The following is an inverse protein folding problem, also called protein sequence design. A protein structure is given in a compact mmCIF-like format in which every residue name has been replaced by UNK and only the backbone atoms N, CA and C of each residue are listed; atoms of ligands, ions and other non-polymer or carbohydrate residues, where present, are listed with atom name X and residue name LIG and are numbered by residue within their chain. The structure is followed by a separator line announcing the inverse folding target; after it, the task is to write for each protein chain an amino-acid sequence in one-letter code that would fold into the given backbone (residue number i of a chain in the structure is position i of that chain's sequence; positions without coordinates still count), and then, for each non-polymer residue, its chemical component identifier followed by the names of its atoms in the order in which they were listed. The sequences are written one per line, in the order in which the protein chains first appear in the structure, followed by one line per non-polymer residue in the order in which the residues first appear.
data_IF_812268585647
#
_entry.id   IF_812268585647
#
_cell.length_a   1.000
_cell.length_b   1.000
_cell.length_c   1.000
_cell.angle_alpha   90.00
_cell.angle_beta   90.00
_cell.angle_gamma   90.00
#
_symmetry.space_group_name_H-M   'P 1'
#
loop_
_entity.id
_entity.type
_entity.pdbx_description
1 polymer ?
#
# COMPACT_ATOMS: atom_id res chain seq x y z
N UNK A 1 18.41 -10.95 -72.17
CA UNK A 1 18.74 -11.61 -71.16
C UNK A 1 18.64 -11.20 -69.82
N UNK A 2 17.39 -11.48 -68.83
CA UNK A 2 17.16 -10.41 -67.37
C UNK A 2 17.96 -11.47 -66.13
N UNK A 3 18.76 -10.47 -65.69
CA UNK A 3 18.84 -10.89 -63.96
C UNK A 3 18.32 -9.52 -63.37
N UNK A 4 17.85 -10.87 -62.77
CA UNK A 4 16.63 -10.05 -61.35
C UNK A 4 17.87 -10.26 -59.69
N UNK A 5 18.30 -8.34 -59.82
CA UNK A 5 18.37 -8.77 -58.10
C UNK A 5 17.03 -8.55 -57.37
N UNK A 6 17.74 -9.69 -56.59
CA UNK A 6 16.53 -9.87 -55.34
C UNK A 6 17.03 -9.37 -54.06
N UNK A 7 16.60 -7.92 -54.04
CA UNK A 7 17.28 -7.49 -52.76
C UNK A 7 16.56 -7.93 -51.58
N UNK A 8 17.38 -8.44 -50.73
CA UNK A 8 16.54 -9.72 -49.03
C UNK A 8 16.25 -8.01 -48.19
N UNK A 9 15.36 -7.66 -47.77
CA UNK A 9 15.28 -6.74 -46.90
C UNK A 9 14.77 -7.47 -45.49
N UNK A 10 15.74 -7.42 -44.58
CA UNK A 10 16.65 -8.06 -43.38
C UNK A 10 15.70 -7.00 -42.52
N UNK A 11 14.13 -7.30 -41.87
CA UNK A 11 13.31 -6.72 -41.27
C UNK A 11 13.36 -7.02 -39.83
N UNK A 12 14.65 -6.27 -39.27
CA UNK A 12 15.05 -6.94 -37.45
C UNK A 12 13.47 -6.57 -36.71
N UNK A 13 12.96 -7.58 -36.49
CA UNK A 13 11.73 -7.34 -35.12
C UNK A 13 12.73 -7.58 -34.10
N UNK A 14 12.71 -6.10 -33.75
CA UNK A 14 13.03 -6.29 -32.07
C UNK A 14 11.51 -6.73 -31.54
N UNK A 15 11.62 -7.80 -31.17
CA UNK A 15 10.34 -8.46 -29.81
C UNK A 15 10.80 -7.86 -28.91
N UNK A 16 9.87 -6.87 -28.12
CA UNK A 16 10.11 -6.26 -27.18
C UNK A 16 10.29 -6.69 -25.90
N UNK A 17 11.28 -7.32 -25.15
CA UNK A 17 10.84 -7.88 -23.64
C UNK A 17 10.30 -7.64 -23.08
N UNK A 18 9.43 -6.48 -22.84
CA UNK A 18 8.47 -6.04 -21.99
C UNK A 18 8.76 -7.29 -20.63
N UNK A 19 9.02 -7.60 -20.50
CA UNK A 19 9.61 -8.53 -19.10
C UNK A 19 8.55 -7.49 -18.02
N UNK A 20 7.52 -7.80 -17.59
CA UNK A 20 6.91 -6.88 -16.23
C UNK A 20 8.23 -7.66 -15.17
N UNK A 21 8.96 -7.15 -14.20
CA UNK A 21 9.83 -7.30 -13.48
C UNK A 21 8.66 -7.81 -12.20
N UNK A 22 9.08 -8.91 -12.55
CA UNK A 22 8.53 -9.59 -10.63
C UNK A 22 8.96 -9.51 -9.84
N UNK A 23 8.94 -8.06 -9.11
CA UNK A 23 9.42 -6.92 -7.87
C UNK A 23 9.60 -5.56 -8.02
N UNK A 24 9.48 -5.54 -6.89
CA UNK A 24 9.65 -3.90 -6.53
C UNK A 24 10.08 -2.96 -7.73
N UNK A 25 9.41 -1.59 -7.98
CA UNK A 25 10.62 -1.01 -8.89
C UNK A 25 11.49 -0.66 -7.99
N UNK A 26 12.58 -0.07 -8.58
CA UNK A 26 14.44 0.67 -7.51
C UNK A 26 14.12 1.18 -6.67
N UNK A 27 12.84 2.56 -6.69
CA UNK A 27 12.81 3.15 -5.75
C UNK A 27 12.41 2.58 -4.15
N UNK A 28 11.11 1.65 -4.62
CA UNK A 28 10.79 0.75 -3.69
C UNK A 28 11.51 -0.18 -2.95
N UNK A 29 12.59 -0.94 -4.30
CA UNK A 29 13.59 -1.77 -3.72
C UNK A 29 14.48 -0.87 -2.40
N UNK A 30 14.89 0.13 -2.91
CA UNK A 30 15.78 0.86 -1.73
C UNK A 30 14.76 1.11 -0.58
N UNK A 31 13.50 1.69 -0.07
CA UNK A 31 12.45 1.42 0.51
C UNK A 31 12.76 0.04 1.66
N UNK A 32 12.74 -1.31 0.88
CA UNK A 32 12.47 -2.19 1.03
C UNK A 32 13.92 -2.59 2.31
N UNK A 33 15.24 -2.33 1.28
CA UNK A 33 16.50 -2.28 2.26
C UNK A 33 16.77 -1.53 3.29
N UNK A 34 15.69 -0.06 3.16
CA UNK A 34 15.99 0.42 4.07
C UNK A 34 15.26 -0.18 5.61
N UNK A 35 14.37 -0.36 5.36
CA UNK A 35 13.12 -0.65 6.31
C UNK A 35 13.11 -2.31 6.95
N UNK A 36 13.45 -2.93 5.86
CA UNK A 36 12.60 -4.46 6.34
C UNK A 36 13.42 -5.17 7.55
N UNK A 37 14.45 -4.76 8.12
CA UNK A 37 14.85 -5.60 9.62
C UNK A 37 14.69 -4.42 10.46
N UNK A 38 13.43 -3.51 10.23
CA UNK A 38 13.06 -2.85 11.52
C UNK A 38 12.20 -3.52 12.24
N UNK A 39 12.31 -3.17 13.73
CA UNK A 39 11.75 -3.92 14.79
C UNK A 39 10.96 -2.72 15.49
N UNK A 40 9.57 -2.61 15.77
CA UNK A 40 8.34 -1.95 16.70
C UNK A 40 9.69 -0.86 17.59
N UNK A 41 10.13 -1.82 18.74
CA UNK A 41 11.01 -0.81 18.69
C UNK A 41 12.23 0.33 18.61
N UNK A 42 13.12 -0.05 17.52
CA UNK A 42 13.39 0.76 16.50
C UNK A 42 12.53 2.17 15.96
N UNK A 43 11.75 1.79 15.42
CA UNK A 43 10.58 2.61 15.01
C UNK A 43 9.82 3.72 16.14
N UNK A 44 9.80 3.24 17.43
CA UNK A 44 9.25 3.85 18.48
C UNK A 44 10.45 4.95 18.73
N UNK A 45 11.64 4.24 18.62
CA UNK A 45 12.88 5.39 19.00
C UNK A 45 12.64 6.65 18.12
N UNK A 46 12.64 6.35 16.88
CA UNK A 46 12.58 6.98 15.83
C UNK A 46 11.28 7.76 15.35
N UNK A 47 10.47 8.07 16.38
CA UNK A 47 9.41 8.68 16.86
C UNK A 47 7.99 7.87 15.99
N UNK A 48 7.83 6.56 15.63
CA UNK A 48 6.42 6.03 15.36
C UNK A 48 5.58 5.71 16.20
N UNK A 49 4.31 5.52 16.43
CA UNK A 49 3.57 4.98 17.68
C UNK A 49 2.90 3.93 16.73
N UNK A 50 3.47 2.92 17.52
CA UNK A 50 2.53 1.22 17.11
C UNK A 50 1.01 1.68 17.71
N UNK A 51 0.11 1.34 17.00
CA UNK A 51 -1.31 1.05 16.89
C UNK A 51 -1.17 -0.13 17.86
N UNK A 52 -2.97 -0.03 18.63
CA UNK A 52 -3.16 -1.39 19.79
C UNK A 52 -3.55 -2.39 18.79
N UNK A 53 -4.04 -2.07 17.58
CA UNK A 53 -4.71 -2.76 16.96
C UNK A 53 -3.97 -3.73 16.23
N UNK A 54 -4.50 -5.02 15.50
CA UNK A 54 -3.68 -5.20 13.97
C UNK A 54 -5.12 -4.88 12.96
N UNK A 55 -4.64 -4.71 11.83
CA UNK A 55 -5.87 -4.28 11.31
C UNK A 55 -5.85 -5.33 9.91
N UNK A 56 -6.92 -5.87 10.16
CA UNK A 56 -7.49 -7.25 9.16
C UNK A 56 -8.06 -6.57 8.25
N UNK A 57 -8.91 -7.20 7.22
CA UNK A 57 -9.49 -7.55 5.77
C UNK A 57 -10.80 -7.40 6.73
N UNK A 58 -11.81 -8.18 7.90
CA UNK A 58 -12.69 -7.77 8.41
C UNK A 58 -12.77 -6.55 8.86
N UNK A 59 -12.12 -5.96 9.88
CA UNK A 59 -11.94 -4.89 10.74
C UNK A 59 -12.09 -3.40 9.58
N UNK A 60 -12.26 -3.79 8.17
CA UNK A 60 -12.40 -2.36 7.11
C UNK A 60 -13.30 -3.27 6.60
N UNK A 61 -14.15 -4.15 6.75
CA UNK A 61 -15.71 -4.53 5.60
C UNK A 61 -15.39 -5.17 4.56
N UNK A 62 -14.12 -5.58 4.64
CA UNK A 62 -14.02 -6.69 3.41
C UNK A 62 -14.12 -8.49 3.86
N UNK A 63 -14.01 -9.22 3.43
CA UNK A 63 -14.10 -10.62 3.18
C UNK A 63 -12.68 -11.14 3.44
N UNK A 64 -12.73 -11.72 4.69
CA UNK A 64 -11.71 -12.29 5.19
C UNK A 64 -10.21 -12.95 4.33
N UNK A 65 -10.57 -13.52 3.32
CA UNK A 65 -9.71 -14.66 2.52
C UNK A 65 -8.96 -12.96 1.79
N UNK A 66 -9.16 -11.42 2.26
CA UNK A 66 -8.47 -10.46 1.30
C UNK A 66 -6.96 -10.46 2.13
N UNK A 67 -7.22 -11.36 3.61
CA UNK A 67 -6.07 -10.90 4.46
C UNK A 67 -6.06 -10.17 5.54
N UNK A 68 -4.73 -9.25 5.89
CA UNK A 68 -4.97 -8.02 6.61
C UNK A 68 -3.46 -7.19 6.19
N UNK A 69 -3.41 -6.05 7.16
CA UNK A 69 -2.29 -5.29 6.70
C UNK A 69 -1.14 -5.56 7.92
N UNK A 70 -1.84 -5.98 8.84
CA UNK A 70 -0.73 -5.72 10.14
C UNK A 70 -0.78 -5.50 11.31
N UNK A 71 0.11 -5.09 12.17
CA UNK A 71 0.53 -3.56 13.12
C UNK A 71 0.92 -2.59 12.69
N UNK A 72 0.66 -1.31 12.58
CA UNK A 72 0.75 0.02 11.97
C UNK A 72 1.54 0.69 13.13
N UNK A 73 2.44 1.30 12.90
CA UNK A 73 3.26 1.98 13.86
C UNK A 73 3.62 2.97 12.82
N UNK A 74 2.71 4.26 13.21
CA UNK A 74 2.34 5.58 12.36
C UNK A 74 3.31 6.88 13.15
N UNK A 75 4.39 7.48 12.00
CA UNK A 75 4.88 9.00 12.70
C UNK A 75 3.69 10.03 12.26
N UNK A 76 2.44 10.72 12.97
CA UNK A 76 1.83 11.01 13.08
C UNK A 76 2.00 12.70 12.05
N UNK A 77 3.42 12.85 12.74
CA UNK A 77 3.39 14.24 12.22
C UNK A 77 4.30 14.65 10.84
N UNK A 78 3.75 13.74 9.93
CA UNK A 78 4.11 13.16 8.27
C UNK A 78 2.61 13.23 7.69
N UNK A 79 1.36 12.63 8.25
CA UNK A 79 0.55 13.05 7.88
C UNK A 79 -0.59 13.87 7.07
N UNK A 80 -0.02 15.21 7.04
CA UNK A 80 0.12 16.08 6.81
C UNK A 80 0.95 16.99 5.80
N UNK A 81 2.09 16.11 5.92
CA UNK A 81 3.77 16.61 5.01
C UNK A 81 3.32 16.22 3.38
N UNK A 82 4.58 16.27 3.12
CA UNK A 82 4.69 15.89 1.89
C UNK A 82 5.13 14.45 1.74
N UNK A 83 4.80 13.68 0.43
CA UNK A 83 4.69 12.33 0.53
C UNK A 83 6.33 12.33 0.03
N UNK A 84 7.23 11.43 0.81
CA UNK A 84 8.83 11.46 0.16
C UNK A 84 9.04 9.90 0.16
N UNK A 85 9.65 9.37 -0.91
CA UNK A 85 10.43 8.38 -1.29
C UNK A 85 10.80 7.33 0.10
N UNK A 86 11.94 7.92 0.73
CA UNK A 86 12.86 7.63 1.50
C UNK A 86 12.14 7.70 3.17
N UNK A 87 10.81 8.16 3.36
CA UNK A 87 10.30 8.37 4.57
C UNK A 87 8.77 8.42 4.42
N UNK A 88 8.62 6.58 4.65
CA UNK A 88 6.98 6.69 4.70
C UNK A 88 6.20 7.09 5.70
N UNK A 89 5.00 7.30 6.25
CA UNK A 89 4.30 7.60 7.28
C UNK A 89 4.08 6.70 8.29
N UNK A 90 3.95 5.57 7.80
CA UNK A 90 3.94 4.13 8.57
C UNK A 90 4.62 3.06 8.26
N UNK A 91 5.24 2.35 9.49
CA UNK A 91 5.78 1.22 9.41
C UNK A 91 4.88 -0.07 9.70
N UNK A 92 4.47 -1.28 8.96
CA UNK A 92 3.63 -2.65 8.92
C UNK A 92 4.42 -3.55 9.69
N UNK A 93 3.54 -4.26 10.91
CA UNK A 93 4.38 -5.51 11.28
C UNK A 93 3.90 -6.24 11.88
N UNK A 94 4.23 -7.72 11.80
CA UNK A 94 3.63 -8.90 12.49
C UNK A 94 3.18 -9.10 13.50
N UNK A 95 2.87 -10.39 14.07
CA UNK A 95 2.51 -10.63 15.56
C UNK A 95 3.80 -10.73 16.40
N UNK A 96 5.06 -11.00 15.50
CA UNK A 96 6.11 -11.18 16.04
C UNK A 96 6.94 -9.83 16.46
N UNK A 97 6.65 -8.69 15.60
CA UNK A 97 7.03 -7.45 15.64
C UNK A 97 8.44 -7.58 14.48
N UNK A 98 8.37 -8.00 13.30
CA UNK A 98 9.06 -8.45 12.26
C UNK A 98 8.10 -6.99 11.00
N UNK A 99 9.31 -6.21 10.69
CA UNK A 99 8.53 -5.62 9.46
C UNK A 99 8.10 -6.10 8.47
N UNK A 100 6.81 -6.41 7.98
CA UNK A 100 5.87 -6.40 6.80
C UNK A 100 6.07 -5.90 5.63
N UNK A 101 5.95 -4.20 5.44
CA UNK A 101 6.19 -3.66 4.94
C UNK A 101 6.04 -1.74 5.04
N UNK A 102 5.50 -0.95 4.42
CA UNK A 102 5.48 0.18 4.92
C UNK A 102 4.54 0.89 4.50
N UNK A 103 3.45 1.80 4.86
CA UNK A 103 2.61 2.67 4.24
C UNK A 103 2.71 4.24 3.94
N UNK A 104 2.48 4.46 2.94
CA UNK A 104 2.80 6.40 2.56
C UNK A 104 0.75 6.85 2.88
N UNK A 105 0.60 7.73 3.83
CA UNK A 105 -0.41 7.96 3.89
C UNK A 105 -0.59 9.65 3.97
N UNK A 106 -1.42 10.62 3.87
CA UNK A 106 -1.85 11.51 4.10
C UNK A 106 -3.13 11.91 4.11
N UNK A 107 -3.95 12.53 5.27
CA UNK A 107 -5.01 13.06 5.24
C UNK A 107 -5.61 13.78 3.89
N UNK A 108 -6.58 13.42 3.53
CA UNK A 108 -7.11 13.38 2.37
C UNK A 108 -7.45 15.10 2.25
N UNK A 109 -7.67 15.72 3.20
CA UNK A 109 -8.32 17.06 3.15
C UNK A 109 -6.65 17.94 3.39
N UNK A 110 -5.62 17.57 2.87
CA UNK A 110 -4.27 17.85 3.35
C UNK A 110 -3.48 17.63 1.78
N UNK A 111 -3.91 17.10 1.02
CA UNK A 111 -4.01 16.65 -0.50
C UNK A 111 -4.76 17.31 -1.62
N UNK A 112 -4.46 18.18 -2.07
CA UNK A 112 -5.24 18.70 -3.36
C UNK A 112 -5.81 17.49 -4.90
N UNK A 113 -4.76 16.15 -4.62
CA UNK A 113 -4.95 15.43 -5.75
C UNK A 113 -4.75 14.15 -5.46
N UNK A 114 -5.17 12.92 -5.49
CA UNK A 114 -4.23 11.50 -5.26
C UNK A 114 -3.15 12.07 -5.54
N UNK A 115 -2.20 11.72 -4.48
CA UNK A 115 -0.99 11.22 -4.39
C UNK A 115 0.00 9.94 -5.57
N UNK A 116 1.14 10.21 -5.92
CA UNK A 116 1.32 9.39 -6.83
C UNK A 116 2.74 9.17 -5.87
N UNK A 117 3.25 7.58 -6.37
CA UNK A 117 4.63 6.87 -5.64
C UNK A 117 4.79 5.89 -6.45
N UNK A 118 6.09 5.76 -7.16
CA UNK A 118 6.68 4.32 -7.83
C UNK A 118 5.84 4.00 -8.80
N UNK A 119 5.05 4.91 -9.59
CA UNK A 119 4.50 4.55 -10.71
C UNK A 119 2.52 4.47 -10.05
N UNK A 120 2.58 4.45 -8.87
CA UNK A 120 1.17 4.30 -8.28
C UNK A 120 0.64 5.30 -7.98
N UNK A 121 -0.85 5.35 -8.33
CA UNK A 121 -1.53 6.29 -7.64
C UNK A 121 -2.24 6.00 -6.35
N UNK A 122 -2.30 6.52 -4.87
CA UNK A 122 -2.76 6.46 -4.37
C UNK A 122 -4.49 6.11 -3.58
N UNK A 123 -4.60 5.16 -3.08
CA UNK A 123 -5.81 4.91 -2.86
C UNK A 123 -7.00 5.57 -1.76
N UNK A 124 -7.67 6.05 -1.89
CA UNK A 124 -8.55 6.98 -1.08
C UNK A 124 -9.41 5.71 -0.08
N UNK A 125 -9.07 6.15 1.27
CA UNK A 125 -9.84 5.09 2.19
C UNK A 125 -10.99 6.14 3.08
N UNK A 126 -11.84 5.41 3.50
CA UNK A 126 -12.41 5.78 4.46
C UNK A 126 -11.76 5.77 5.81
N UNK A 127 -13.05 6.27 6.79
CA UNK A 127 -12.21 6.21 8.16
C UNK A 127 -12.38 5.31 8.74
N UNK A 128 -11.59 4.63 9.69
CA UNK A 128 -11.92 2.84 9.85
C UNK A 128 -10.93 2.93 11.14
N UNK A 129 -10.82 1.91 11.83
CA UNK A 129 -10.33 1.94 12.93
C UNK A 129 -9.31 2.29 13.39
N UNK A 130 -8.38 2.97 14.20
CA UNK A 130 -7.12 3.60 14.37
C UNK A 130 -7.08 4.45 13.23
N UNK A 131 -7.81 5.22 12.17
CA UNK A 131 -7.47 6.08 11.66
C UNK A 131 -8.96 6.62 11.36
N UNK A 132 -9.03 7.75 11.83
CA UNK A 132 -10.97 9.15 12.30
C UNK A 132 -10.93 9.19 10.95
N UNK A 133 -10.28 9.41 10.01
CA UNK A 133 -10.93 10.78 8.85
C UNK A 133 -10.33 10.06 7.43
N UNK A 134 -10.57 10.74 6.50
CA UNK A 134 -10.36 10.05 5.18
C UNK A 134 -9.05 10.37 5.09
N UNK A 135 -7.97 9.35 4.27
CA UNK A 135 -6.70 9.58 3.76
C UNK A 135 -6.36 9.00 2.69
N UNK A 136 -5.18 9.07 1.76
CA UNK A 136 -4.97 8.29 0.46
C UNK A 136 -3.98 7.75 1.01
N UNK A 137 -4.14 6.23 1.19
CA UNK A 137 -2.81 5.20 1.25
C UNK A 137 -2.41 5.26 0.32
N UNK A 138 -0.78 4.10 0.15
CA UNK A 138 -0.04 3.54 -0.77
C UNK A 138 0.97 2.46 -0.21
N UNK A 139 0.51 1.20 -0.09
CA UNK A 139 1.29 0.07 0.41
C UNK A 139 2.03 -0.39 0.04
N UNK A 140 3.46 -0.68 0.37
CA UNK A 140 4.60 -1.23 0.17
C UNK A 140 5.14 -2.42 1.07
N UNK A 141 4.73 -3.76 0.07
CA UNK A 141 5.03 -4.67 1.07
C UNK A 141 6.56 -5.50 0.61
N UNK A 142 7.00 -5.62 1.69
CA UNK A 142 8.45 -6.36 1.79
C UNK A 142 8.10 -7.98 1.65
N UNK A 143 6.88 -8.51 2.21
CA UNK A 143 6.95 -10.01 2.27
C UNK A 143 6.28 -10.11 0.75
N UNK A 144 6.42 -11.36 0.45
CA UNK A 144 5.41 -11.31 -0.76
C UNK A 144 3.83 -11.63 -0.27
N UNK A 145 3.37 -10.94 -1.35
CA UNK A 145 1.90 -10.48 -1.58
C UNK A 145 1.12 -11.24 -3.08
N UNK A 146 0.52 -12.26 -3.04
CA UNK A 146 -0.21 -12.90 -4.15
C UNK A 146 -0.74 -11.71 -5.54
N UNK A 147 -1.36 -10.26 -4.35
CA UNK A 147 -2.20 -9.57 -4.77
C UNK A 147 -1.36 -8.52 -5.95
N UNK A 148 -0.26 -8.21 -5.08
CA UNK A 148 0.59 -7.22 -5.55
C UNK A 148 1.41 -6.80 -4.56
N UNK A 149 2.56 -6.14 -4.52
CA UNK A 149 3.68 -5.62 -3.54
C UNK A 149 2.89 -4.20 -3.48
N UNK A 150 1.91 -3.82 -4.14
CA UNK A 150 1.06 -2.77 -3.76
C UNK A 150 0.17 -2.64 -3.58
N UNK A 151 -0.87 -3.64 -3.38
CA UNK A 151 -1.92 -3.86 -2.39
C UNK A 151 -2.56 -3.80 -1.07
N UNK A 152 -3.55 -3.11 -1.06
CA UNK A 152 -4.04 -2.76 0.33
C UNK A 152 -3.96 -3.43 1.58
N UNK A 153 -4.00 -4.92 1.13
CA UNK A 153 -4.50 -5.97 2.05
C UNK A 153 -3.14 -6.84 1.37
N UNK A 154 -2.96 -7.85 2.03
CA UNK A 154 -1.83 -9.25 2.19
C UNK A 154 -2.48 -10.65 2.19
N UNK A 155 -3.35 -11.42 1.61
CA UNK A 155 -3.92 -12.82 1.86
C UNK A 155 -2.68 -13.70 2.72
N UNK A 156 -1.63 -13.60 2.57
CA UNK A 156 -0.58 -14.29 3.49
C UNK A 156 -0.57 -13.54 4.86
N UNK A 157 -0.87 -12.33 5.09
CA UNK A 157 -0.94 -11.88 6.35
C UNK A 157 -2.08 -11.73 7.18
N UNK A 158 -2.03 -12.62 8.88
CA UNK A 158 -3.65 -12.52 9.51
C UNK A 158 -3.01 -11.78 10.71
N UNK A 159 -4.01 -11.26 11.13
CA UNK A 159 -4.14 -10.71 12.79
C UNK A 159 -4.66 -11.85 13.69
N UNK A 160 -4.63 -12.11 14.75
CA UNK A 160 -5.15 -12.57 16.00
C UNK A 160 -6.47 -12.01 16.16
N UNK A 161 -7.52 -12.79 16.16
CA UNK A 161 -8.78 -11.95 16.72
C UNK A 161 -9.34 -11.30 17.74
N UNK A 162 -8.22 -11.90 18.74
CA UNK A 162 -8.67 -11.02 20.21
C UNK A 162 -7.71 -9.32 20.06
N UNK A 163 -7.27 -9.39 18.59
CA UNK A 163 -6.42 -8.14 19.06
C UNK A 163 -6.81 -7.34 17.27
N UNK A 164 -7.88 -7.51 17.06
CA UNK A 164 -8.41 -6.64 15.44
C UNK A 164 -9.49 -5.99 16.32
N UNK A 165 -9.74 -4.76 15.51
CA UNK A 165 -10.72 -4.11 16.37
C UNK A 165 -12.21 -4.56 15.42
N UNK A 166 -12.97 -4.60 15.95
CA UNK A 166 -14.17 -4.81 15.76
C UNK A 166 -14.72 -3.30 14.52
N UNK A 167 -15.29 -4.40 14.08
CA UNK A 167 -15.70 -3.64 12.85
C UNK A 167 -17.10 -2.38 12.75
N UNK A 168 -16.46 -1.19 12.58
CA UNK A 168 -17.35 -0.20 12.94
C UNK A 168 -17.90 0.03 11.25
N UNK A 169 -18.81 -0.14 11.08
CA UNK A 169 -19.96 0.25 10.23
C UNK A 169 -19.83 1.89 10.22
N UNK A 170 -19.55 2.21 9.01
CA UNK A 170 -19.96 3.85 8.89
C UNK A 170 -21.25 4.08 9.57
N UNK A 171 -21.26 5.19 10.53
CA UNK A 171 -22.76 5.59 11.22
C UNK A 171 -23.71 5.81 10.16
N UNK A 172 -24.89 5.30 9.92
CA UNK A 172 -25.57 5.27 9.20
C UNK A 172 -26.27 6.79 9.22
N UNK A 173 -25.79 8.14 8.64
CA UNK A 173 -26.44 9.02 8.30
C UNK A 173 -25.81 10.13 7.45
N UNK A 174 -25.23 9.86 6.29
CA UNK A 174 -25.34 10.14 4.98
C UNK A 174 -26.71 10.82 4.77
N UNK A 175 -27.12 11.96 3.77
CA UNK A 175 -28.17 12.45 3.27
C UNK A 175 -28.93 11.35 2.43
N UNK A 176 -29.76 10.64 2.55
CA UNK A 176 -30.75 10.05 1.52
C UNK A 176 -30.85 10.98 0.70
N UNK A 177 -30.12 10.67 -0.66
CA UNK A 177 -30.94 11.77 -1.52
C UNK A 177 -32.10 10.65 -2.72
N UNK A 178 -32.75 10.59 -2.05
CA UNK A 178 -33.62 10.40 -2.90
C UNK A 178 -34.56 11.35 -3.72
N UNK A 179 -33.66 11.04 -5.24
CA UNK A 179 -33.84 11.74 -6.12
C UNK A 179 -35.23 10.86 -6.57
N UNK A 180 -36.38 11.82 -6.60
CA UNK A 180 -37.57 11.41 -7.46
C UNK A 180 -37.20 11.71 -9.14
N UNK A 181 -37.68 10.88 -9.87
CA UNK A 181 -38.42 11.27 -11.30
C UNK A 181 -39.24 10.28 -11.62
#
# INVERSE_FOLDING_TARGET
MRRLFVGASLLTLLAGCGGQSSGLPAEAEAVRKKYADYTVERAEREGFKRDKFCLDALSLGYPPDKGAMGYHATDETRLRGPIEADRPQALLFDTAGKALGVEYEIHADAAKEPPRLFGQTFTKLPPHPGVEHEHYALHVWFVENPVGQFADLNPKVSCPPSETPAFQAPPAGGPSHSGGH
#
